data_IF_360580925498
#
_entry.id   IF_360580925498
#
_cell.length_a   1.000
_cell.length_b   1.000
_cell.length_c   1.000
_cell.angle_alpha   90.00
_cell.angle_beta   90.00
_cell.angle_gamma   90.00
#
_symmetry.space_group_name_H-M   'P 1'
#
loop_
_entity.id
_entity.type
_entity.pdbx_description
1 polymer ?
#
# COMPACT_ATOMS: atom_id res chain seq x y z
N UNK A 1 -4.03 27.77 8.44
CA UNK A 1 -3.33 27.19 7.17
C UNK A 1 -4.82 26.23 6.53
N UNK A 2 -5.03 27.27 5.53
CA UNK A 2 -6.29 26.30 4.99
C UNK A 2 -5.52 25.48 4.16
N UNK A 3 -6.01 24.09 4.51
CA UNK A 3 -5.73 22.40 3.40
C UNK A 3 -6.84 22.48 2.83
N UNK A 4 -6.68 22.57 1.75
CA UNK A 4 -7.41 22.37 0.59
C UNK A 4 -8.60 21.60 0.48
N UNK A 5 -10.04 21.66 0.26
CA UNK A 5 -10.81 20.35 0.49
C UNK A 5 -11.07 19.64 -0.74
N UNK A 6 -9.97 19.84 -1.45
CA UNK A 6 -10.09 18.62 -2.95
C UNK A 6 -9.29 17.73 -2.85
N UNK A 7 -8.35 17.79 -2.34
CA UNK A 7 -6.94 16.57 -2.91
C UNK A 7 -7.53 15.60 -2.05
N UNK A 8 -7.82 14.45 -3.01
CA UNK A 8 -7.72 12.84 -3.34
C UNK A 8 -6.84 12.45 -3.46
N UNK A 9 -6.52 11.23 -2.63
CA UNK A 9 -5.17 10.39 -3.12
C UNK A 9 -5.93 9.03 -3.08
N UNK A 10 -5.38 8.55 -4.26
CA UNK A 10 -5.60 7.35 -4.23
C UNK A 10 -4.45 6.03 -4.41
N UNK A 11 -4.68 5.38 -3.25
CA UNK A 11 -3.61 3.91 -3.53
C UNK A 11 -3.80 2.82 -3.93
N UNK A 12 -3.33 2.43 -5.15
CA UNK A 12 -3.62 1.14 -5.37
C UNK A 12 -2.29 -0.51 -5.22
N UNK A 13 -2.66 -0.85 -3.72
CA UNK A 13 -2.07 -1.64 -3.56
C UNK A 13 -2.10 -2.84 -4.70
N UNK A 14 -1.08 -3.43 -4.62
CA UNK A 14 -1.00 -4.40 -5.72
C UNK A 14 0.24 -5.74 -5.22
N UNK A 15 -0.54 -7.04 -4.87
CA UNK A 15 0.24 -7.92 -4.48
C UNK A 15 1.05 -8.78 -5.91
N UNK A 16 2.52 -9.18 -5.94
CA UNK A 16 3.24 -9.41 -6.59
C UNK A 16 2.25 -11.05 -7.42
N UNK A 17 2.40 -10.93 -8.65
CA UNK A 17 2.27 -12.07 -9.34
C UNK A 17 2.56 -13.51 -8.97
N UNK A 18 2.41 -14.35 -9.24
CA UNK A 18 2.89 -15.74 -9.44
C UNK A 18 4.78 -15.87 -9.55
N UNK A 19 5.33 -16.42 -8.46
CA UNK A 19 6.67 -16.46 -8.26
C UNK A 19 7.03 -17.69 -8.38
N UNK A 20 7.96 -18.25 -8.29
CA UNK A 20 8.52 -19.92 -8.07
C UNK A 20 8.32 -20.05 -6.73
N UNK A 21 8.35 -19.48 -5.48
CA UNK A 21 7.91 -19.74 -4.44
C UNK A 21 6.99 -19.72 -4.11
N UNK A 22 5.51 -19.26 -4.96
CA UNK A 22 4.05 -19.92 -4.89
C UNK A 22 4.05 -21.00 -5.06
N UNK A 23 5.06 -21.74 -6.76
CA UNK A 23 5.30 -23.19 -6.93
C UNK A 23 5.69 -23.98 -5.60
N UNK A 24 6.28 -23.88 -4.65
CA UNK A 24 7.01 -24.33 -3.37
C UNK A 24 6.14 -24.17 -2.07
N UNK A 25 4.68 -24.48 -1.83
CA UNK A 25 3.82 -24.21 -0.99
C UNK A 25 4.43 -25.36 0.25
N UNK A 26 5.36 -26.32 -0.24
CA UNK A 26 5.34 -26.67 1.03
C UNK A 26 6.87 -26.12 1.90
N UNK A 27 7.33 -25.11 1.27
CA UNK A 27 8.46 -24.31 2.01
C UNK A 27 7.26 -22.86 2.82
N UNK A 28 8.18 -22.39 4.03
CA UNK A 28 7.69 -21.60 5.08
C UNK A 28 8.10 -20.00 3.68
N UNK A 29 7.34 -19.50 2.90
CA UNK A 29 7.55 -18.18 2.34
C UNK A 29 8.43 -17.37 3.51
N UNK A 30 8.30 -15.86 3.08
CA UNK A 30 8.46 -14.69 3.70
C UNK A 30 9.81 -13.84 2.50
N UNK A 31 10.62 -13.31 3.53
CA UNK A 31 11.64 -12.47 2.85
C UNK A 31 12.85 -12.89 1.88
N UNK A 32 12.15 -14.28 1.22
CA UNK A 32 13.36 -14.83 0.08
C UNK A 32 13.46 -14.48 -0.99
N UNK A 33 14.91 -14.45 -1.38
CA UNK A 33 15.46 -13.35 -2.13
C UNK A 33 15.88 -14.31 -3.03
N UNK A 34 15.97 -13.83 -4.52
CA UNK A 34 16.22 -14.53 -5.58
C UNK A 34 14.88 -15.34 -6.46
N UNK A 35 14.31 -14.86 -5.95
CA UNK A 35 12.71 -15.39 -6.16
C UNK A 35 11.55 -14.63 -7.32
N UNK A 36 11.94 -14.42 -8.67
CA UNK A 36 11.36 -13.91 -9.72
C UNK A 36 9.96 -14.55 -9.83
N UNK A 37 9.59 -13.46 -10.78
CA UNK A 37 7.76 -14.40 -11.44
C UNK A 37 8.28 -15.20 -12.20
N UNK A 38 7.25 -16.16 -12.15
CA UNK A 38 7.49 -17.35 -13.57
C UNK A 38 6.62 -16.43 -14.47
N UNK A 39 6.79 -17.64 -15.49
CA UNK A 39 5.98 -17.18 -17.16
C UNK A 39 4.36 -16.55 -16.57
N UNK A 40 4.09 -17.38 -15.91
CA UNK A 40 2.20 -16.88 -15.59
C UNK A 40 2.27 -16.15 -14.40
N UNK A 41 3.32 -15.56 -13.45
CA UNK A 41 3.43 -14.12 -12.87
C UNK A 41 3.89 -13.07 -14.15
N UNK A 42 4.26 -12.84 -14.99
CA UNK A 42 4.66 -12.01 -16.53
C UNK A 42 3.15 -12.11 -16.51
N UNK A 43 2.74 -12.90 -17.11
CA UNK A 43 1.17 -12.81 -17.79
C UNK A 43 0.23 -12.08 -17.47
N UNK A 44 0.26 -12.51 -15.85
CA UNK A 44 -0.50 -11.96 -15.03
C UNK A 44 0.06 -10.06 -14.90
N UNK A 45 0.85 -9.46 -14.89
CA UNK A 45 1.53 -8.16 -14.90
C UNK A 45 1.01 -7.88 -16.00
N UNK A 46 0.91 -8.19 -17.33
CA UNK A 46 1.00 -7.64 -18.48
C UNK A 46 -0.79 -7.11 -18.38
N UNK A 47 -1.70 -8.49 -18.00
CA UNK A 47 -3.17 -8.55 -18.20
C UNK A 47 -3.48 -7.20 -17.01
N UNK A 48 -2.71 -7.07 -15.79
CA UNK A 48 -3.15 -5.84 -14.74
C UNK A 48 -2.48 -4.66 -15.57
N UNK A 49 -1.99 -4.42 -16.64
CA UNK A 49 -1.45 -3.30 -16.99
C UNK A 49 -2.48 -2.80 -18.13
N UNK A 50 -2.87 -4.00 -18.93
CA UNK A 50 -4.13 -3.54 -19.82
C UNK A 50 -5.20 -3.50 -19.18
N UNK A 51 -5.77 -3.98 -17.93
CA UNK A 51 -6.79 -3.40 -17.07
C UNK A 51 -6.36 -2.00 -16.62
N UNK A 52 -5.76 -1.57 -15.64
CA UNK A 52 -4.94 -0.02 -15.46
C UNK A 52 -5.13 0.70 -17.03
N UNK A 53 -5.27 0.33 -17.80
CA UNK A 53 -4.52 1.54 -19.28
C UNK A 53 -6.28 1.63 -19.77
N UNK A 54 -7.06 0.11 -19.85
CA UNK A 54 -8.17 0.36 -19.81
C UNK A 54 -9.21 1.12 -19.02
N UNK A 55 -9.16 1.39 -18.13
CA UNK A 55 -10.11 1.47 -16.63
C UNK A 55 -8.86 3.45 -16.82
N UNK A 56 -8.09 3.56 -17.52
CA UNK A 56 -7.94 5.28 -17.61
C UNK A 56 -6.54 5.67 -16.70
N UNK A 57 -6.44 4.70 -15.73
CA UNK A 57 -5.19 4.55 -14.63
C UNK A 57 -3.82 5.33 -14.53
N UNK A 58 -3.65 6.47 -14.01
CA UNK A 58 -2.31 6.60 -14.32
C UNK A 58 -2.07 7.35 -13.29
N UNK A 59 -0.34 6.45 -12.64
CA UNK A 59 -0.17 7.07 -11.80
C UNK A 59 0.97 8.17 -11.43
N UNK A 60 0.74 9.19 -10.47
CA UNK A 60 1.65 10.44 -10.49
C UNK A 60 2.81 9.58 -9.40
N UNK A 61 2.96 8.20 -8.59
CA UNK A 61 3.90 8.37 -8.17
C UNK A 61 4.08 6.73 -8.24
N UNK A 62 5.16 5.93 -7.61
CA UNK A 62 5.07 4.54 -7.40
C UNK A 62 6.33 4.15 -6.70
N UNK A 63 5.84 3.00 -5.81
CA UNK A 63 6.55 2.87 -4.59
C UNK A 63 6.61 1.33 -4.89
N UNK A 64 7.54 0.65 -4.82
CA UNK A 64 7.57 -1.25 -5.11
C UNK A 64 8.78 -1.48 -3.86
N UNK A 65 8.32 -2.90 -3.17
CA UNK A 65 8.75 -3.58 -2.39
C UNK A 65 10.08 -4.01 -2.69
N UNK A 66 11.59 -4.03 -1.97
CA UNK A 66 12.75 -4.65 -3.06
C UNK A 66 12.90 -5.81 -3.76
N UNK A 67 11.90 -6.57 -2.89
CA UNK A 67 11.76 -8.18 -2.90
C UNK A 67 11.65 -8.02 -4.42
N UNK A 68 12.72 -9.36 -5.50
CA UNK A 68 12.47 -9.34 -6.64
C UNK A 68 11.43 -9.65 -7.43
N UNK A 69 10.46 -10.59 -6.93
CA UNK A 69 8.78 -10.89 -7.26
C UNK A 69 8.17 -9.26 -7.01
N UNK A 70 8.02 -8.71 -6.55
CA UNK A 70 7.36 -7.55 -6.55
C UNK A 70 7.73 -6.27 -7.61
N UNK A 71 9.09 -6.12 -7.78
CA UNK A 71 10.33 -4.67 -8.28
C UNK A 71 9.75 -5.79 -9.78
N UNK A 72 9.94 -7.22 -9.97
CA UNK A 72 9.78 -7.46 -11.60
C UNK A 72 8.20 -7.34 -11.56
N UNK A 73 7.35 -7.40 -11.22
CA UNK A 73 5.89 -7.26 -11.16
C UNK A 73 5.61 -5.05 -11.43
N UNK A 74 6.54 -4.80 -10.70
CA UNK A 74 6.24 -2.64 -10.62
C UNK A 74 6.85 -2.56 -11.95
N UNK A 75 7.87 -2.90 -12.48
CA UNK A 75 9.19 -3.23 -13.35
C UNK A 75 8.03 -3.26 -14.87
N UNK A 76 7.30 -4.66 -14.81
CA UNK A 76 6.16 -5.15 -16.07
C UNK A 76 4.94 -4.42 -16.21
N UNK A 77 4.16 -4.16 -15.05
CA UNK A 77 3.24 -3.53 -14.89
C UNK A 77 3.56 -1.45 -15.76
N UNK A 78 4.34 -1.10 -14.57
CA UNK A 78 4.88 0.32 -15.14
C UNK A 78 5.41 0.56 -16.77
N UNK A 79 6.15 -0.26 -16.81
CA UNK A 79 6.31 -0.08 -18.73
C UNK A 79 5.38 -0.15 -19.48
N UNK A 80 4.46 -1.08 -19.22
CA UNK A 80 3.39 -0.92 -20.19
C UNK A 80 2.29 -0.10 -20.15
N UNK A 81 1.89 1.25 -18.90
CA UNK A 81 1.29 2.21 -18.42
C UNK A 81 2.36 3.58 -19.12
N UNK A 82 3.57 2.87 -19.41
CA UNK A 82 4.71 4.34 -19.75
C UNK A 82 4.73 5.44 -18.59
N UNK A 83 5.27 4.27 -17.23
CA UNK A 83 5.56 4.95 -16.05
C UNK A 83 7.11 4.86 -16.23
N UNK A 84 8.13 5.53 -15.86
CA UNK A 84 9.44 5.88 -16.19
C UNK A 84 10.13 5.08 -14.66
N UNK A 85 11.19 3.98 -15.33
CA UNK A 85 11.69 3.08 -14.54
C UNK A 85 12.08 3.02 -13.47
N UNK A 86 13.25 4.44 -13.55
CA UNK A 86 14.02 5.54 -13.17
C UNK A 86 12.76 6.23 -11.45
N UNK A 87 11.71 6.17 -12.10
CA UNK A 87 10.84 6.82 -11.08
C UNK A 87 10.16 5.67 -9.81
N UNK A 88 10.53 4.82 -10.39
CA UNK A 88 9.92 3.76 -9.34
C UNK A 88 10.40 3.28 -7.68
N UNK A 89 9.87 4.25 -6.78
CA UNK A 89 10.93 3.79 -5.46
C UNK A 89 10.98 2.81 -4.90
N UNK A 90 11.89 2.17 -4.22
CA UNK A 90 12.19 0.85 -3.44
C UNK A 90 11.60 1.07 -2.04
N UNK A 91 11.28 0.77 -1.24
CA UNK A 91 10.78 1.04 0.02
C UNK A 91 10.75 -0.68 0.88
N UNK A 92 11.45 -0.34 2.15
CA UNK A 92 11.22 -1.52 2.87
C UNK A 92 10.51 -1.65 3.71
N UNK A 93 9.64 -0.56 3.68
CA UNK A 93 7.95 -0.70 4.31
C UNK A 93 7.43 -1.39 3.76
N UNK A 94 7.49 -1.98 2.73
CA UNK A 94 6.47 -2.47 1.81
C UNK A 94 7.33 -4.28 1.60
N UNK A 95 8.38 -4.17 2.62
CA UNK A 95 8.54 -5.90 2.71
C UNK A 95 7.39 -7.04 3.36
N UNK A 96 7.69 -8.01 2.07
CA UNK A 96 6.88 -9.11 2.84
C UNK A 96 7.00 -9.09 4.48
N UNK A 97 6.09 -9.91 5.73
CA UNK A 97 6.25 -10.35 6.55
C UNK A 97 7.61 -11.52 6.58
N UNK A 98 8.47 -10.80 7.44
CA UNK A 98 9.65 -11.32 7.86
C UNK A 98 9.48 -12.98 8.55
N UNK A 99 9.36 -14.36 8.16
CA UNK A 99 9.39 -15.35 8.83
C UNK A 99 11.10 -15.85 9.51
N UNK A 100 11.66 -15.02 9.45
CA UNK A 100 13.01 -15.05 9.90
C UNK A 100 13.52 -16.29 9.59
N UNK A 101 14.51 -16.50 10.54
CA UNK A 101 14.44 -18.71 10.07
C UNK A 101 13.75 -19.48 9.88
N UNK A 102 12.79 -19.39 9.43
CA UNK A 102 11.83 -20.36 9.06
C UNK A 102 11.62 -20.41 7.84
N UNK A 103 12.23 -18.73 6.69
CA UNK A 103 12.36 -18.82 5.55
C UNK A 103 13.09 -20.03 4.98
N UNK A 104 12.40 -20.62 4.09
CA UNK A 104 12.52 -21.74 3.41
C UNK A 104 12.69 -23.13 3.72
N UNK A 105 12.18 -23.20 5.40
CA UNK A 105 12.19 -24.48 6.14
C UNK A 105 11.01 -25.00 5.22
N UNK A 106 10.68 -26.28 5.90
CA UNK A 106 9.41 -27.42 5.66
C UNK A 106 8.57 -26.81 6.57
N UNK A 107 7.45 -26.91 5.65
CA UNK A 107 6.21 -26.26 6.76
C UNK A 107 5.96 -27.57 7.58
N UNK A 108 5.72 -28.87 7.28
CA UNK A 108 5.85 -29.98 8.00
C UNK A 108 7.02 -30.13 8.97
N UNK A 109 7.45 -29.17 9.00
CA UNK A 109 8.66 -29.34 10.48
C UNK A 109 8.43 -28.13 11.12
N UNK A 110 7.94 -27.14 10.60
CA UNK A 110 8.24 -25.83 11.42
C UNK A 110 6.56 -25.33 11.99
N UNK A 111 5.50 -25.98 11.63
CA UNK A 111 4.10 -25.63 12.12
C UNK A 111 3.49 -27.04 12.63
N UNK A 112 4.28 -27.76 13.73
CA UNK A 112 3.91 -28.66 14.27
C UNK A 112 2.16 -28.19 15.53
N UNK A 113 1.63 -29.04 15.93
CA UNK A 113 0.66 -28.61 16.70
C UNK A 113 1.08 -27.81 17.95
N UNK A 114 1.98 -27.93 18.48
CA UNK A 114 2.17 -27.17 19.37
C UNK A 114 2.84 -25.81 19.43
N UNK A 115 3.28 -25.63 18.00
CA UNK A 115 4.21 -24.43 17.47
C UNK A 115 2.54 -23.44 16.57
N UNK A 116 1.53 -24.46 16.45
CA UNK A 116 0.04 -23.29 16.02
C UNK A 116 -0.26 -22.78 17.49
N UNK A 117 -0.43 -23.44 18.05
CA UNK A 117 -1.27 -23.35 19.35
C UNK A 117 -0.34 -22.19 20.27
N UNK A 118 0.71 -22.15 20.25
CA UNK A 118 1.14 -20.93 20.70
C UNK A 118 1.35 -19.92 19.42
N UNK A 119 1.01 -19.90 18.57
CA UNK A 119 0.95 -19.11 17.44
C UNK A 119 -0.48 -18.19 17.24
N UNK A 120 -1.71 -18.95 17.97
CA UNK A 120 -3.03 -19.03 17.78
C UNK A 120 -2.68 -17.60 19.66
N UNK A 121 -2.14 -18.49 20.60
CA UNK A 121 -2.21 -17.95 22.03
C UNK A 121 -1.62 -16.41 22.25
N UNK A 122 -0.58 -16.25 21.14
CA UNK A 122 -0.08 -15.01 20.87
C UNK A 122 -0.23 -14.02 20.38
N UNK A 123 -1.31 -14.25 19.42
CA UNK A 123 -1.55 -13.35 17.88
C UNK A 123 -2.26 -12.05 18.57
N UNK A 124 -2.00 -10.81 18.27
CA UNK A 124 -1.26 -10.35 16.96
C UNK A 124 0.57 -10.04 16.90
N UNK A 125 0.67 -10.66 18.39
CA UNK A 125 2.35 -10.35 18.77
C UNK A 125 3.42 -11.35 18.59
N UNK A 126 2.84 -12.75 18.31
CA UNK A 126 3.68 -13.83 17.84
C UNK A 126 4.40 -13.40 17.07
N UNK A 127 6.01 -13.19 16.65
CA UNK A 127 6.70 -13.57 15.82
C UNK A 127 7.17 -15.02 15.88
N UNK A 128 8.09 -15.37 14.93
CA UNK A 128 8.97 -16.48 14.16
C UNK A 128 10.47 -16.11 14.66
N UNK A 129 11.21 -16.88 15.31
CA UNK A 129 12.65 -16.73 15.36
C UNK A 129 13.74 -15.76 14.58
N UNK A 130 13.69 -14.58 14.93
CA UNK A 130 14.11 -13.32 14.11
C UNK A 130 12.91 -12.95 13.09
N UNK A 131 12.09 -12.99 13.87
CA UNK A 131 11.03 -12.33 12.05
C UNK A 131 10.16 -11.57 12.85
N UNK A 132 8.70 -11.30 11.86
CA UNK A 132 8.49 -10.02 12.33
C UNK A 132 6.92 -10.45 13.53
N UNK A 133 5.73 -9.60 13.58
CA UNK A 133 4.86 -10.32 14.05
C UNK A 133 3.82 -9.06 13.31
N UNK A 134 2.72 -9.79 13.12
CA UNK A 134 1.35 -9.25 12.81
C UNK A 134 1.55 -7.44 13.08
N UNK A 135 1.23 -7.52 14.60
CA UNK A 135 1.69 -5.70 14.79
C UNK A 135 2.69 -4.69 14.11
N UNK A 136 3.87 -5.35 13.86
CA UNK A 136 5.13 -4.85 13.77
C UNK A 136 4.63 -4.90 12.20
N UNK A 137 4.16 -5.49 11.09
CA UNK A 137 3.66 -5.46 10.28
C UNK A 137 2.73 -4.18 9.64
N UNK A 138 1.46 -4.05 10.56
CA UNK A 138 0.82 -3.42 10.56
C UNK A 138 1.25 -1.93 11.28
N UNK A 139 2.34 -1.78 11.66
CA UNK A 139 2.71 -0.33 11.95
C UNK A 139 3.50 0.32 11.05
N UNK A 140 4.56 -0.83 10.47
CA UNK A 140 5.50 -0.18 9.06
C UNK A 140 4.25 0.04 8.11
N UNK A 141 3.07 -0.30 7.60
CA UNK A 141 2.11 -0.04 6.70
C UNK A 141 1.49 0.77 6.60
N UNK A 142 1.06 1.20 8.13
CA UNK A 142 0.38 2.20 8.51
C UNK A 142 1.20 3.80 8.35
N UNK A 143 2.72 3.12 9.10
CA UNK A 143 3.67 4.41 8.97
C UNK A 143 3.79 4.90 7.87
N UNK A 144 4.33 4.17 6.45
CA UNK A 144 4.67 3.93 5.39
C UNK A 144 3.16 5.22 4.60
N UNK A 145 1.95 4.53 4.90
CA UNK A 145 0.86 5.24 4.14
C UNK A 145 0.38 6.95 4.80
N UNK A 146 1.19 6.75 5.46
CA UNK A 146 0.49 8.42 7.17
C UNK A 146 1.89 9.00 6.56
N UNK A 147 3.03 8.37 6.37
CA UNK A 147 4.55 9.17 6.21
C UNK A 147 4.65 9.92 5.52
N UNK A 148 4.70 8.90 4.46
CA UNK A 148 5.05 8.84 3.17
C UNK A 148 4.17 9.70 2.22
N UNK A 149 2.52 8.72 1.93
CA UNK A 149 1.53 8.84 1.05
C UNK A 149 1.14 10.47 0.97
N UNK A 150 0.42 10.54 2.39
CA UNK A 150 -0.12 12.07 2.59
C UNK A 150 0.88 13.08 2.36
N UNK A 151 2.54 12.59 2.39
CA UNK A 151 3.15 13.97 2.49
C UNK A 151 3.68 14.54 0.96
N UNK A 152 3.08 13.87 0.06
CA UNK A 152 3.18 13.68 -1.34
C UNK A 152 2.91 14.57 -2.20
N UNK A 153 1.45 14.84 -1.85
CA UNK A 153 0.71 16.30 -2.52
C UNK A 153 1.76 17.65 -2.43
N UNK A 154 2.27 17.81 -1.02
CA UNK A 154 3.19 18.69 -0.89
C UNK A 154 4.68 19.11 -1.50
N UNK A 155 4.87 17.58 -2.29
CA UNK A 155 6.20 17.44 -2.85
C UNK A 155 6.01 17.60 -4.40
N UNK A 156 4.99 17.35 -4.84
CA UNK A 156 4.64 17.05 -6.07
C UNK A 156 3.74 18.44 -6.63
N UNK A 157 3.88 19.48 -5.73
CA UNK A 157 2.80 20.52 -5.93
C UNK A 157 3.69 21.57 -6.61
N UNK A 158 5.03 21.55 -6.52
CA UNK A 158 5.58 22.76 -7.17
C UNK A 158 6.28 22.13 -8.41
N UNK A 159 6.55 21.20 -8.97
CA UNK A 159 6.67 20.28 -9.86
C UNK A 159 5.56 20.39 -11.29
N UNK A 160 4.53 20.12 -10.85
CA UNK A 160 3.28 20.19 -11.74
C UNK A 160 3.06 21.51 -12.02
N UNK A 161 3.47 22.56 -11.16
CA UNK A 161 2.91 24.00 -11.53
C UNK A 161 4.29 24.57 -12.06
N UNK A 162 5.70 24.06 -12.44
CA UNK A 162 6.45 24.37 -12.75
C UNK A 162 6.43 23.49 -14.54
N UNK A 163 5.76 22.39 -14.52
CA UNK A 163 5.80 21.90 -15.74
C UNK A 163 4.89 22.76 -16.59
N UNK A 164 3.86 22.95 -15.88
CA UNK A 164 2.66 23.53 -16.32
C UNK A 164 2.94 25.03 -17.24
N UNK A 165 3.84 25.73 -16.28
CA UNK A 165 4.83 26.90 -16.90
C UNK A 165 5.46 26.85 -18.02
N UNK A 166 6.74 25.62 -17.61
CA UNK A 166 7.29 24.94 -19.39
C UNK A 166 6.74 24.77 -20.54
N UNK A 167 5.46 24.31 -20.66
CA UNK A 167 4.55 23.77 -21.27
C UNK A 167 4.10 25.17 -22.45
N UNK A 168 4.45 26.57 -22.20
CA UNK A 168 4.04 27.62 -22.43
C UNK A 168 5.29 28.77 -22.99
N UNK A 169 6.55 28.33 -22.83
CA UNK A 169 7.56 28.78 -23.59
C UNK A 169 8.24 27.97 -24.67
N UNK A 170 8.25 28.08 -25.78
CA UNK A 170 9.36 27.90 -27.31
C UNK A 170 9.28 29.49 -27.53
N UNK A 171 10.42 29.81 -27.29
CA UNK A 171 10.97 30.59 -27.83
C UNK A 171 12.38 31.05 -27.54
N UNK A 172 13.35 31.17 -28.60
CA UNK A 172 14.76 31.12 -28.78
C UNK A 172 15.05 32.50 -28.07
N UNK A 173 16.23 32.77 -27.39
CA UNK A 173 17.28 33.91 -27.87
C UNK A 173 18.57 33.40 -27.48
N UNK A 174 19.50 33.47 -28.12
CA UNK A 174 21.23 33.48 -27.69
C UNK A 174 21.23 35.04 -27.13
N UNK A 175 22.68 34.62 -25.82
CA UNK A 175 23.98 35.49 -25.99
C UNK A 175 24.87 35.36 -24.96
N UNK A 176 26.12 35.02 -25.63
CA UNK A 176 27.22 35.01 -24.45
C UNK A 176 27.06 36.14 -23.91
N UNK A 177 28.40 35.61 -22.94
CA UNK A 177 29.60 36.14 -22.19
C UNK A 177 29.89 36.47 -21.01
N UNK A 178 31.49 35.81 -20.95
CA UNK A 178 32.60 36.36 -20.28
C UNK A 178 32.33 36.57 -18.45
N UNK A 179 33.53 36.08 -17.53
CA UNK A 179 34.67 36.49 -17.11
C UNK A 179 34.74 36.06 -15.67
N UNK A 180 35.43 35.31 -15.19
CA UNK A 180 36.59 35.11 -15.05
C UNK A 180 36.81 35.97 -13.74
N UNK A 181 37.93 35.20 -13.13
CA UNK A 181 38.80 35.39 -11.54
C UNK A 181 38.19 35.72 -10.36
N UNK A 182 38.82 35.35 -9.17
CA UNK A 182 40.17 34.07 -8.72
C UNK A 182 40.24 33.90 -7.44
N UNK A 183 41.22 32.89 -7.04
CA UNK A 183 41.98 32.52 -5.93
C UNK A 183 41.08 32.91 -4.12
N UNK A 184 41.93 31.79 -3.21
CA UNK A 184 42.72 31.30 -3.06
C UNK A 184 42.08 31.51 -1.39
N UNK A 185 42.49 29.92 -0.81
CA UNK A 185 42.96 30.30 0.79
C UNK A 185 42.30 29.12 1.67
N UNK A 186 43.36 27.97 2.13
CA UNK A 186 43.09 26.62 3.17
C UNK A 186 42.83 26.90 4.42
N UNK A 187 42.11 26.70 4.84
CA UNK A 187 42.82 25.48 6.31
C UNK A 187 41.85 24.73 7.29
N UNK A 188 42.51 23.81 7.52
CA UNK A 188 41.81 22.85 8.54
C UNK A 188 42.12 23.06 10.12
N UNK A 189 41.99 21.53 11.31
CA UNK A 189 40.91 21.93 11.74
C UNK A 189 40.97 21.41 13.57
N UNK A 190 40.47 20.73 14.51
CA UNK A 190 39.52 21.03 15.52
C UNK A 190 40.16 21.30 17.10
N UNK A 191 39.80 20.97 18.47
CA UNK A 191 38.83 19.95 18.75
C UNK A 191 37.82 20.27 19.75
N UNK A 192 37.30 18.84 19.97
CA UNK A 192 36.41 18.90 21.15
C UNK A 192 36.60 18.86 22.85
N UNK A 193 35.91 19.05 23.77
CA UNK A 193 35.89 18.01 24.67
C UNK A 193 34.38 17.51 25.43
N UNK A 194 34.31 16.22 26.12
CA UNK A 194 33.44 15.55 26.75
C UNK A 194 32.88 16.27 27.50
N UNK A 195 31.83 15.77 28.68
CA UNK A 195 31.29 15.13 29.97
C UNK A 195 30.60 15.17 30.03
N UNK A 196 28.78 13.52 30.03
CA UNK A 196 28.93 12.96 30.93
C UNK A 196 28.09 13.40 32.32
N UNK A 197 27.29 12.76 33.14
CA UNK A 197 26.36 11.99 33.77
C UNK A 197 24.95 12.49 34.04
N UNK A 198 24.41 10.81 33.63
CA UNK A 198 22.98 11.77 34.77
C UNK A 198 21.81 10.29 35.00
N UNK A 199 22.19 9.23 35.45
CA UNK A 199 21.21 7.87 35.73
C UNK A 199 19.72 8.92 36.97
N UNK A 200 18.66 8.52 36.39
CA UNK A 200 17.62 8.82 37.04
C UNK A 200 16.44 7.67 37.32
N UNK A 201 16.30 6.89 38.20
CA UNK A 201 15.09 5.67 38.81
C UNK A 201 13.89 6.15 39.18
N UNK A 202 12.88 6.07 38.50
CA UNK A 202 11.87 5.76 39.36
C UNK A 202 10.73 5.12 38.63
N UNK A 203 10.38 3.84 39.25
CA UNK A 203 9.00 3.48 39.88
C UNK A 203 7.39 3.78 38.91
N UNK A 204 6.78 2.69 38.80
CA UNK A 204 5.53 1.94 39.11
C UNK A 204 4.48 2.63 39.61
N UNK A 205 3.55 2.63 38.72
CA UNK A 205 2.31 2.30 39.53
C UNK A 205 0.96 1.78 38.66
N UNK A 206 0.33 1.18 39.36
CA UNK A 206 -0.79 0.46 39.27
C UNK A 206 -1.75 0.75 38.80
N UNK A 207 -2.55 0.26 38.02
CA UNK A 207 -4.42 0.45 38.01
C UNK A 207 -5.16 -0.66 36.92
N UNK A 208 -6.15 -0.73 38.23
CA UNK A 208 -6.47 -2.45 38.16
C UNK A 208 -8.39 -2.44 37.41
N UNK A 209 -8.07 -3.57 36.92
CA UNK A 209 -9.81 -4.07 36.12
C UNK A 209 -10.83 -3.92 36.54
N UNK A 210 -11.86 -3.81 36.34
CA UNK A 210 -13.41 -4.19 36.65
C UNK A 210 -13.85 -4.70 35.56
N UNK A 211 -14.39 -5.87 35.62
CA UNK A 211 -15.23 -6.26 34.62
C UNK A 211 -16.76 -6.38 35.52
N UNK A 212 -17.74 -6.27 34.70
CA UNK A 212 -19.00 -6.34 35.00
C UNK A 212 -19.87 -6.86 34.02
N UNK A 213 -20.26 -8.52 34.20
CA UNK A 213 -20.93 -8.97 33.68
C UNK A 213 -22.65 -8.54 33.96
N UNK A 214 -23.32 -9.15 33.05
CA UNK A 214 -24.53 -9.51 33.20
C UNK A 214 -25.45 -10.38 32.12
N UNK A 215 -25.46 -11.55 32.69
CA UNK A 215 -26.58 -12.56 31.81
C UNK A 215 -27.61 -12.44 32.40
N UNK A 216 -28.75 -13.31 31.46
CA UNK A 216 -29.89 -13.72 31.87
C UNK A 216 -31.28 -12.56 30.86
N UNK A 217 -31.76 -12.98 30.28
CA UNK A 217 -32.67 -14.82 29.44
C UNK A 217 -33.89 -13.70 30.32
N UNK A 218 -34.99 -14.70 29.74
CA UNK A 218 -35.45 -15.40 28.38
C UNK A 218 -36.78 -15.10 27.87
N UNK A 219 -37.23 -15.68 26.69
CA UNK A 219 -38.57 -16.46 26.27
C UNK A 219 -39.39 -14.74 26.00
N UNK A 220 -40.23 -15.37 24.70
CA UNK A 220 -40.85 -16.76 24.04
C UNK A 220 -41.53 -16.11 22.66
N UNK A 221 -41.06 -16.90 21.45
CA UNK A 221 -43.01 -17.09 20.65
C UNK A 221 -43.42 -15.94 19.70
N UNK A 222 -43.78 -16.06 18.61
CA UNK A 222 -44.19 -17.40 17.77
C UNK A 222 -44.34 -16.61 16.18
N UNK A 223 -45.00 -17.29 14.88
CA UNK A 223 -45.57 -17.02 13.91
C UNK A 223 -44.69 -16.33 12.33
N UNK A 224 -44.85 -17.51 12.36
CA UNK A 224 -45.01 -17.56 10.73
C UNK A 224 -45.98 -16.76 9.79
N UNK A 225 -44.97 -16.33 8.35
CA UNK A 225 -46.12 -16.60 7.28
C UNK A 225 -45.57 -15.73 5.98
N UNK A 226 -45.26 -16.84 4.82
CA UNK A 226 -44.46 -15.61 4.08
C UNK A 226 -45.27 -15.62 2.44
N UNK A 227 -45.11 -15.50 1.38
CA UNK A 227 -45.30 -14.67 1.00
C UNK A 227 -45.97 -13.70 0.14
N UNK A 228 -45.83 -12.13 -0.30
CA UNK A 228 -46.66 -11.62 -1.60
C UNK A 228 -45.58 -10.68 -2.74
N UNK A 229 -45.66 -11.32 -3.96
CA UNK A 229 -44.81 -10.56 -5.05
C UNK A 229 -45.53 -9.22 -5.18
N UNK A 230 -44.80 -8.08 -5.74
CA UNK A 230 -45.86 -7.16 -6.63
C UNK A 230 -44.53 -6.68 -7.71
N UNK A 231 -44.01 -7.24 -8.72
CA UNK A 231 -43.50 -7.04 -10.15
C UNK A 231 -43.79 -5.55 -10.04
N UNK A 232 -42.49 -4.85 -10.63
CA UNK A 232 -42.25 -3.64 -11.25
C UNK A 232 -41.24 -3.64 -11.94
N UNK A 233 -41.62 -3.79 -13.12
CA UNK A 233 -40.58 -3.27 -14.35
C UNK A 233 -40.19 -1.62 -14.46
N UNK A 234 -39.02 -1.31 -14.35
CA UNK A 234 -38.52 -0.17 -15.16
C UNK A 234 -37.60 0.06 -16.27
N UNK A 235 -38.33 0.38 -17.18
CA UNK A 235 -37.73 0.40 -18.85
C UNK A 235 -36.95 2.17 -18.87
N UNK A 236 -35.78 1.94 -18.86
CA UNK A 236 -35.02 3.33 -19.67
C UNK A 236 -34.29 2.86 -20.66
N UNK A 237 -34.69 3.68 -21.52
CA UNK A 237 -33.70 3.79 -22.88
C UNK A 237 -32.75 5.22 -22.70
N UNK A 238 -31.36 4.77 -23.53
CA UNK A 238 -30.81 5.33 -23.39
C UNK A 238 -30.95 6.75 -24.52
N UNK A 239 -29.81 7.96 -24.31
CA UNK A 239 -29.79 8.92 -25.05
C UNK A 239 -28.37 9.70 -24.62
N UNK A 240 -26.97 9.01 -25.28
CA UNK A 240 -25.82 9.77 -25.34
C UNK A 240 -25.31 10.64 -26.93
N UNK A 241 -25.77 11.76 -26.80
CA UNK A 241 -25.87 12.44 -27.75
C UNK A 241 -24.23 13.81 -27.41
N UNK A 242 -23.28 13.06 -27.93
CA UNK A 242 -22.10 14.25 -28.42
C UNK A 242 -22.27 15.91 -28.30
N UNK A 243 -21.74 16.69 -26.94
CA UNK A 243 -21.46 18.12 -27.23
C UNK A 243 -20.02 18.41 -26.63
N UNK A 244 -19.28 18.59 -27.64
CA UNK A 244 -17.99 19.21 -27.67
C UNK A 244 -18.13 20.60 -27.07
N UNK A 245 -18.09 21.08 -25.91
CA UNK A 245 -17.96 22.61 -25.57
C UNK A 245 -16.64 22.25 -24.59
N UNK A 246 -15.78 23.41 -25.09
CA UNK A 246 -14.27 23.54 -24.95
C UNK A 246 -14.61 24.40 -23.92
N UNK A 247 -14.65 24.10 -22.54
CA UNK A 247 -14.57 24.72 -21.12
C UNK A 247 -13.23 24.70 -20.66
N UNK A 248 -12.48 25.85 -20.35
CA UNK A 248 -11.22 25.92 -19.32
C UNK A 248 -11.87 26.09 -18.38
N UNK A 249 -12.12 24.61 -17.93
CA UNK A 249 -12.32 24.68 -16.33
C UNK A 249 -11.01 23.87 -15.79
N UNK A 250 -10.55 24.78 -14.78
CA UNK A 250 -9.32 24.55 -13.96
C UNK A 250 -10.10 22.86 -13.43
N UNK A 251 -9.06 21.64 -13.32
CA UNK A 251 -9.24 20.56 -13.16
C UNK A 251 -9.70 20.90 -11.74
N UNK A 252 -11.22 20.71 -10.94
CA UNK A 252 -11.97 20.84 -9.77
C UNK A 252 -11.98 19.74 -8.90
N UNK A 253 -10.46 19.06 -8.95
CA UNK A 253 -10.09 18.06 -7.82
C UNK A 253 -8.59 17.63 -8.66
N UNK A 254 -7.50 17.82 -7.92
CA UNK A 254 -6.67 16.89 -8.13
C UNK A 254 -6.50 15.82 -7.54
N UNK A 255 -6.59 14.72 -8.06
CA UNK A 255 -6.27 13.37 -7.57
C UNK A 255 -5.09 12.56 -7.86
N UNK A 256 -4.67 12.63 -6.76
CA UNK A 256 -3.24 11.53 -6.95
C UNK A 256 -3.36 10.33 -6.87
N UNK A 257 -2.75 9.52 -7.74
CA UNK A 257 -2.73 8.04 -7.94
C UNK A 257 -1.80 7.40 -7.75
N UNK A 258 -1.60 6.39 -6.71
CA UNK A 258 -0.46 6.24 -6.30
C UNK A 258 -0.74 4.55 -6.49
N UNK A 259 0.84 3.96 -7.44
CA UNK A 259 1.12 2.44 -7.24
C UNK A 259 1.47 1.81 -6.13
N UNK A 260 1.35 0.96 -5.55
CA UNK A 260 2.39 0.58 -4.57
C UNK A 260 2.50 -1.03 -4.70
N UNK A 261 3.48 -1.65 -5.29
CA UNK A 261 4.02 -2.89 -5.34
C UNK A 261 4.42 -3.63 -3.96
N UNK A 262 3.73 -4.46 -3.61
CA UNK A 262 4.37 -5.27 -2.29
C UNK A 262 3.16 -6.54 -2.12
N UNK A 263 3.16 -7.47 -1.52
CA UNK A 263 3.11 -8.53 -0.78
C UNK A 263 2.01 -9.06 0.08
N UNK A 264 1.04 -10.17 0.24
CA UNK A 264 -0.29 -10.26 0.29
C UNK A 264 -0.47 -9.94 2.06
N UNK A 265 0.61 -10.16 2.88
CA UNK A 265 0.47 -10.27 4.34
C UNK A 265 0.30 -8.89 4.89
N UNK A 266 1.38 -7.63 3.91
CA UNK A 266 0.92 -6.25 4.38
C UNK A 266 0.17 -5.58 4.10
N UNK A 267 -0.42 -5.74 2.80
CA UNK A 267 -1.70 -5.48 2.20
C UNK A 267 -3.17 -6.14 3.48
N UNK A 268 -2.85 -7.53 4.04
CA UNK A 268 -4.03 -7.71 4.94
C UNK A 268 -3.87 -6.79 6.51
N UNK A 269 -2.52 -6.77 6.80
CA UNK A 269 -2.40 -6.18 8.25
C UNK A 269 -2.41 -4.45 7.81
N UNK A 270 -2.53 -4.52 6.93
CA UNK A 270 -2.38 -2.33 6.52
C UNK A 270 -4.27 -2.11 6.54
N UNK A 271 -4.70 -3.57 6.18
CA UNK A 271 -6.64 -3.19 5.69
C UNK A 271 -7.29 -3.12 7.45
N UNK A 272 -6.71 -4.31 8.06
CA UNK A 272 -6.63 -4.68 9.52
C UNK A 272 -6.77 -3.46 10.36
N UNK A 273 -5.74 -2.28 9.90
CA UNK A 273 -4.74 -1.12 10.66
C UNK A 273 -5.80 -0.07 10.09
N UNK A 274 -6.39 -0.15 8.99
CA UNK A 274 -7.35 1.17 8.34
C UNK A 274 -9.01 0.83 8.90
N UNK A 275 -9.14 -0.23 9.27
CA UNK A 275 -10.49 -0.51 9.74
C UNK A 275 -10.72 -0.73 11.36
N UNK A 276 -9.62 -0.67 11.68
CA UNK A 276 -9.43 -0.54 13.21
C UNK A 276 -9.86 -1.43 13.74
N UNK A 277 -9.68 -2.74 13.20
CA UNK A 277 -9.50 -4.08 13.54
C UNK A 277 -7.94 -4.48 13.99
N UNK A 278 -8.04 -5.83 15.13
CA UNK A 278 -6.74 -6.42 15.21
C UNK A 278 -6.09 -6.75 14.28
N UNK A 279 -4.67 -6.57 13.76
CA UNK A 279 -4.04 -7.40 13.08
C UNK A 279 -4.49 -8.94 12.79
N UNK A 280 -4.60 -9.41 14.00
CA UNK A 280 -4.78 -11.05 14.20
C UNK A 280 -5.89 -11.24 13.12
N UNK A 281 -7.15 -10.45 12.86
CA UNK A 281 -7.99 -10.39 11.79
C UNK A 281 -7.67 -10.77 10.45
N UNK A 282 -6.08 -10.55 10.02
CA UNK A 282 -6.10 -10.81 9.00
C UNK A 282 -6.20 -12.07 8.53
N UNK A 283 -5.92 -13.27 9.00
CA UNK A 283 -6.59 -14.48 8.59
C UNK A 283 -8.33 -14.57 7.67
N UNK A 284 -8.95 -13.29 7.90
CA UNK A 284 -10.01 -13.59 7.59
C UNK A 284 -10.41 -12.55 6.06
N UNK A 285 -8.63 -12.44 5.64
CA UNK A 285 -8.75 -11.81 4.35
C UNK A 285 -8.45 -12.39 3.84
N UNK A 286 -8.82 -12.56 2.36
CA UNK A 286 -7.90 -13.34 1.48
C UNK A 286 -7.56 -11.92 0.41
N UNK A 287 -6.22 -12.42 -0.07
CA UNK A 287 -5.51 -11.18 -0.78
C UNK A 287 -4.64 -12.25 -1.54
N UNK A 288 -5.13 -12.60 -3.40
CA UNK A 288 -4.54 -13.25 -4.38
C UNK A 288 -3.38 -12.90 -5.05
N UNK A 289 -2.15 -13.65 -5.22
CA UNK A 289 -1.37 -13.27 -6.51
C UNK A 289 -1.84 -12.54 -7.66
N UNK A 290 -0.86 -11.06 -7.77
CA UNK A 290 -1.75 -10.03 -8.71
C UNK A 290 -2.95 -9.64 -8.43
N UNK A 291 -3.10 -9.57 -7.04
CA UNK A 291 -4.83 -8.96 -6.98
C UNK A 291 -4.52 -7.53 -6.55
N UNK A 292 -5.58 -6.50 -6.99
CA UNK A 292 -5.67 -5.07 -6.32
C UNK A 292 -6.25 -4.55 -5.38
N UNK A 293 -5.93 -3.84 -4.36
CA UNK A 293 -6.45 -3.13 -3.36
C UNK A 293 -6.41 -2.03 -3.34
N UNK A 294 -7.76 -1.26 -3.48
CA UNK A 294 -7.75 -0.07 -3.64
C UNK A 294 -7.96 0.96 -2.54
N UNK A 295 -7.00 1.68 -1.66
CA UNK A 295 -7.32 2.99 -0.47
C UNK A 295 -7.64 3.79 -1.02
N UNK A 296 -8.73 4.62 -0.31
CA UNK A 296 -8.86 6.56 -0.80
C UNK A 296 -8.63 7.33 0.30
N UNK A 297 -8.22 7.97 0.32
CA UNK A 297 -7.84 8.98 1.77
C UNK A 297 -8.31 10.63 1.37
N UNK A 298 -9.40 11.37 1.79
CA UNK A 298 -9.99 12.51 1.88
C UNK A 298 -9.40 12.99 3.16
N UNK A 299 -9.52 14.02 3.51
CA UNK A 299 -9.29 15.33 4.66
C UNK A 299 -10.59 15.22 5.77
N UNK A 300 -11.85 14.78 5.03
CA UNK A 300 -13.14 14.15 5.55
C UNK A 300 -13.36 13.19 6.13
N UNK A 301 -12.54 12.13 5.38
CA UNK A 301 -12.87 10.88 5.78
C UNK A 301 -11.99 9.69 5.96
N UNK A 302 -11.12 10.26 5.84
CA UNK A 302 -9.83 9.65 6.46
C UNK A 302 -9.81 8.32 5.04
N UNK A 303 -8.48 7.53 5.53
CA UNK A 303 -8.55 6.49 5.15
C UNK A 303 -9.77 5.63 4.31
N UNK A 304 -10.09 4.94 3.43
CA UNK A 304 -11.48 4.09 2.97
C UNK A 304 -10.73 3.04 2.19
N UNK A 305 -11.64 1.82 2.09
CA UNK A 305 -11.44 0.63 1.50
C UNK A 305 -12.48 0.83 -0.06
N UNK A 306 -11.58 0.75 -0.70
CA UNK A 306 -12.82 1.57 -2.43
C UNK A 306 -13.17 0.04 -3.08
N UNK A 307 -11.46 -0.85 -3.04
CA UNK A 307 -11.47 -2.23 -3.30
C UNK A 307 -10.74 -2.97 -2.84
N UNK A 308 -11.12 -4.33 -2.62
CA UNK A 308 -10.33 -5.19 -2.00
C UNK A 308 -10.25 -6.25 -2.92
N UNK A 309 -8.78 -6.86 -2.54
CA UNK A 309 -8.66 -8.55 -3.68
C UNK A 309 -9.46 -8.22 -4.99
N UNK A 310 -9.32 -7.27 -5.56
CA UNK A 310 -9.69 -7.13 -7.45
C UNK A 310 -8.68 -8.14 -7.95
N UNK A 311 -9.13 -9.39 -8.76
CA UNK A 311 -8.93 -10.50 -9.83
C UNK A 311 -9.42 -9.99 -11.22
N UNK A 312 -9.89 -9.10 -11.25
CA UNK A 312 -10.68 -9.22 -12.65
C UNK A 312 -10.10 -9.63 -13.57
N UNK A 313 -8.47 -8.49 -14.00
CA UNK A 313 -7.81 -8.73 -14.96
C UNK A 313 -7.12 -10.72 -14.98
N UNK A 314 -7.42 -11.31 -14.58
CA UNK A 314 -6.92 -12.54 -14.11
C UNK A 314 -7.88 -13.46 -14.97
N UNK A 315 -9.31 -13.21 -15.34
CA UNK A 315 -10.29 -13.87 -15.78
C UNK A 315 -9.80 -13.88 -17.52
N UNK A 316 -8.57 -12.96 -18.14
CA UNK A 316 -8.37 -13.08 -19.37
C UNK A 316 -7.05 -13.73 -19.38
N UNK A 317 -6.92 -14.54 -18.49
CA UNK A 317 -5.75 -15.20 -18.73
C UNK A 317 -5.75 -16.65 -19.36
#
# INVERSE_FOLDING_TARGET
>A
MDRDPTLLLEVFLISHGECDLNLRPDLVGGRCHGVALTANGKRQARALAVLFNSQGVSFTAVYCSPLDRARSMAMSVCQEMNFAEDQIQSSDALLEMSMGHWEGCLRSQTYTPEILSLIERNQPDFSAPSGESLRQVEFRMVEFLNGTLLGLPQQLRPQLLSNHIQGFSLQHTHSLTNSVRDRDGSSLPPPFPRHRHGLLKKKSDKSRLQFVSNTGGDHDADDEMSPREANRKSDIHGLNVVRSTSSLALPSSMSYCVGVFTHSMPIKCLVTGVLGCSPAMSHKICIEDSSVTVLQHSWKTGWQIKRLNDTAHLRLL
#
